data_IF_618639564336
#
_entry.id   IF_618639564336
#
_cell.length_a   1.000
_cell.length_b   1.000
_cell.length_c   1.000
_cell.angle_alpha   90.00
_cell.angle_beta   90.00
_cell.angle_gamma   90.00
#
_symmetry.space_group_name_H-M   'P 1'
#
loop_
_entity.id
_entity.type
_entity.pdbx_description
1 polymer ?
#
# COMPACT_ATOMS: atom_id res chain seq x y z
N UNK A 1 -3.03 -2.48 -24.38
CA UNK A 1 -2.55 -2.88 -22.82
C UNK A 1 -3.46 -1.65 -22.17
N UNK A 2 -4.43 -2.49 -21.25
CA UNK A 2 -5.25 -1.89 -20.05
C UNK A 2 -4.12 -1.22 -18.83
N UNK A 3 -4.43 -0.23 -18.80
CA UNK A 3 -3.70 -0.09 -17.36
C UNK A 3 -4.55 -0.02 -16.69
N UNK A 4 -4.84 -1.29 -15.89
CA UNK A 4 -6.12 -1.34 -14.65
C UNK A 4 -5.79 -0.19 -13.76
N UNK A 5 -6.43 1.02 -13.91
CA UNK A 5 -6.60 1.80 -12.84
C UNK A 5 -7.20 1.22 -11.73
N UNK A 6 -6.17 0.77 -10.81
CA UNK A 6 -6.57 0.00 -9.47
C UNK A 6 -6.71 1.38 -8.49
N UNK A 7 -7.81 2.45 -8.14
CA UNK A 7 -7.42 3.10 -7.43
C UNK A 7 -7.66 2.70 -6.17
N UNK A 8 -6.51 2.87 -5.40
CA UNK A 8 -6.42 3.11 -3.45
C UNK A 8 -6.84 4.02 -3.14
N UNK A 9 -7.22 4.21 -2.25
CA UNK A 9 -7.67 5.22 -1.52
C UNK A 9 -6.69 6.10 -0.67
N UNK A 10 -6.51 6.96 -0.05
CA UNK A 10 -5.72 7.29 0.62
C UNK A 10 -6.31 6.51 2.45
N UNK A 11 -5.75 6.36 2.89
CA UNK A 11 -5.70 6.04 4.48
C UNK A 11 -6.17 4.08 4.04
N UNK A 12 -5.94 3.81 3.37
CA UNK A 12 -5.99 2.45 3.14
C UNK A 12 -4.64 1.47 4.17
N UNK A 13 -5.08 0.73 4.67
CA UNK A 13 -4.43 -0.19 5.51
C UNK A 13 -3.42 -0.80 5.06
N UNK A 14 -2.27 -1.43 5.06
CA UNK A 14 -1.38 -1.87 4.63
C UNK A 14 -0.48 -2.38 5.52
N UNK A 15 -0.44 -3.79 5.21
CA UNK A 15 1.06 -4.48 6.15
C UNK A 15 2.07 -4.93 5.59
N UNK A 16 3.27 -4.23 6.24
CA UNK A 16 4.50 -4.90 5.55
C UNK A 16 5.32 -5.94 7.05
N UNK A 17 5.74 -7.44 6.98
CA UNK A 17 6.28 -8.24 7.60
C UNK A 17 7.43 -7.37 8.58
N UNK A 18 8.34 -6.76 8.07
CA UNK A 18 9.44 -5.85 8.72
C UNK A 18 9.01 -4.73 9.14
N UNK A 19 8.19 -4.48 9.31
CA UNK A 19 7.61 -2.16 9.50
C UNK A 19 6.43 -2.56 10.52
N UNK A 20 5.04 -3.77 10.33
CA UNK A 20 4.18 -3.87 11.23
C UNK A 20 3.11 -3.01 10.35
N UNK A 21 2.11 -3.18 10.33
CA UNK A 21 0.87 -2.25 10.33
C UNK A 21 1.26 -1.26 9.92
N UNK A 22 0.82 -0.14 8.82
CA UNK A 22 0.79 1.01 7.93
C UNK A 22 -0.51 1.29 7.26
N UNK A 23 -0.37 2.21 6.82
CA UNK A 23 -1.41 2.84 5.68
C UNK A 23 -1.18 4.14 5.21
N UNK A 24 -2.09 4.20 4.09
CA UNK A 24 -1.27 5.18 2.28
C UNK A 24 -1.68 6.44 3.04
N UNK A 25 -0.89 7.32 2.58
CA UNK A 25 -0.97 8.75 2.97
C UNK A 25 -1.86 9.73 1.53
N UNK A 26 -1.44 9.37 0.48
CA UNK A 26 -2.34 9.47 -1.01
C UNK A 26 -2.73 7.91 -1.44
N UNK A 27 -3.99 8.75 -2.22
CA UNK A 27 -4.28 7.68 -2.97
C UNK A 27 -3.62 7.10 -4.65
N UNK A 28 -3.45 5.86 -4.58
CA UNK A 28 -2.71 5.55 -5.68
C UNK A 28 -3.83 5.38 -6.87
N UNK A 29 -2.95 5.80 -8.11
CA UNK A 29 -4.16 5.52 -9.42
C UNK A 29 -3.22 5.45 -10.66
N UNK A 30 -1.75 5.26 -10.28
CA UNK A 30 -1.17 4.48 -11.31
C UNK A 30 -0.03 3.71 -10.24
N UNK A 31 0.04 2.17 -11.14
CA UNK A 31 1.25 1.05 -10.16
C UNK A 31 2.24 1.94 -10.34
N UNK A 32 2.84 2.49 -11.43
CA UNK A 32 4.46 3.14 -11.64
C UNK A 32 4.45 4.61 -11.15
N UNK A 33 3.81 4.97 -10.05
CA UNK A 33 3.98 6.08 -9.40
C UNK A 33 4.63 5.86 -7.62
N UNK A 34 4.50 6.93 -7.31
CA UNK A 34 5.90 6.59 -5.67
C UNK A 34 4.09 7.21 -4.53
N UNK A 35 4.48 6.39 -3.61
CA UNK A 35 3.38 7.04 -2.85
C UNK A 35 3.94 6.81 -1.34
N UNK A 36 3.12 7.52 -0.49
CA UNK A 36 3.99 7.31 1.26
C UNK A 36 2.69 6.76 1.68
N UNK A 37 3.54 6.17 2.17
CA UNK A 37 3.10 4.96 3.55
C UNK A 37 3.24 5.71 4.59
N UNK A 38 2.69 5.18 5.96
CA UNK A 38 3.00 5.28 7.03
C UNK A 38 3.10 3.86 7.94
N UNK A 39 4.72 4.10 8.34
CA UNK A 39 4.72 2.74 9.34
C UNK A 39 5.32 2.77 10.61
N UNK A 40 4.14 2.70 11.65
CA UNK A 40 4.53 2.83 12.79
C UNK A 40 5.21 4.45 13.25
N UNK A 41 3.98 5.02 12.65
CA UNK A 41 4.25 6.45 13.06
C UNK A 41 5.87 7.27 12.13
N UNK A 42 5.85 6.35 11.30
CA UNK A 42 7.15 7.15 9.94
C UNK A 42 7.05 7.00 8.86
N UNK A 43 7.31 8.13 8.03
CA UNK A 43 7.07 8.24 6.60
C UNK A 43 7.65 7.32 5.82
N UNK A 44 7.27 6.61 4.56
CA UNK A 44 8.61 6.32 3.89
C UNK A 44 8.01 6.17 2.36
N UNK A 45 8.02 6.64 1.47
CA UNK A 45 8.49 6.87 0.41
C UNK A 45 8.41 5.28 -0.36
N UNK A 46 7.50 4.44 -0.99
CA UNK A 46 7.51 3.38 -1.56
C UNK A 46 6.89 3.35 -3.04
N UNK A 47 7.05 2.43 -3.54
CA UNK A 47 6.77 2.52 -5.24
C UNK A 47 5.16 2.00 -4.81
N UNK A 48 4.17 2.88 -5.79
CA UNK A 48 3.02 1.81 -5.67
C UNK A 48 2.39 0.79 -6.16
N UNK A 49 3.39 -0.05 -6.94
CA UNK A 49 3.41 -1.35 -6.89
C UNK A 49 3.92 -2.32 -6.44
N UNK A 50 4.48 -1.94 -5.09
CA UNK A 50 5.05 -2.35 -3.96
C UNK A 50 3.96 -2.51 -2.68
N UNK A 51 2.73 -1.68 -2.68
CA UNK A 51 1.61 -1.79 -1.95
C UNK A 51 1.11 -2.47 -2.58
N UNK A 52 0.47 -2.45 -3.95
CA UNK A 52 -0.55 -2.88 -4.65
C UNK A 52 0.03 -4.73 -4.10
N UNK A 53 1.36 -5.22 -4.79
CA UNK A 53 1.42 -6.43 -5.04
C UNK A 53 2.20 -7.30 -3.42
N UNK A 54 2.13 -6.45 -2.67
CA UNK A 54 3.24 -6.89 -1.41
C UNK A 54 2.05 -6.19 -0.28
N UNK A 55 1.99 -5.25 -0.09
CA UNK A 55 1.64 -4.99 1.36
C UNK A 55 -0.23 -4.86 1.62
N UNK A 56 -0.72 -5.20 0.11
CA UNK A 56 -2.39 -4.86 0.49
C UNK A 56 -2.45 -6.42 0.41
N UNK A 57 -1.99 -7.19 -0.08
CA UNK A 57 -2.32 -9.41 -0.46
C UNK A 57 -1.74 -9.40 1.13
N UNK A 58 -0.89 -8.91 1.67
CA UNK A 58 -0.32 -9.21 3.34
C UNK A 58 -1.44 -8.48 4.19
N UNK A 59 -1.99 -7.57 4.21
CA UNK A 59 -3.48 -7.46 4.76
C UNK A 59 -4.23 -7.96 4.87
N UNK A 60 -4.63 -8.25 3.58
CA UNK A 60 -5.80 -9.69 3.57
C UNK A 60 -6.07 -10.56 3.98
N UNK A 61 -4.67 -11.23 3.58
CA UNK A 61 -4.14 -12.59 4.60
C UNK A 61 -3.88 -12.48 5.58
N UNK A 62 -4.18 -11.35 6.74
CA UNK A 62 -3.99 -11.21 8.07
C UNK A 62 -5.13 -11.24 8.48
N UNK A 63 -6.22 -10.57 7.63
CA UNK A 63 -7.97 -10.14 7.74
C UNK A 63 -8.50 -11.85 7.97
N UNK A 64 -8.08 -12.71 7.38
CA UNK A 64 -8.75 -14.22 6.51
C UNK A 64 -7.88 -14.84 7.81
N UNK A 65 -7.61 -14.73 9.18
CA UNK A 65 -6.90 -15.41 9.69
C UNK A 65 -7.87 -15.23 11.42
#
# INVERSE_FOLDING_TARGET
MSTEFKVIQPTTTVYCPERGEGWTLTGITDINEKTSVMFNGKRFTVDAREVVEILLPNQLARAEQ
#
